data_IF_043701239419
#
_entry.id   IF_043701239419
#
_cell.length_a   1.000
_cell.length_b   1.000
_cell.length_c   1.000
_cell.angle_alpha   90.00
_cell.angle_beta   90.00
_cell.angle_gamma   90.00
#
_symmetry.space_group_name_H-M   'P 1'
#
loop_
_entity.id
_entity.type
_entity.pdbx_description
1 polymer ?
#
# COMPACT_ATOMS: atom_id res chain seq x y z
N UNK A 1 27.12 -6.58 12.98
CA UNK A 1 25.53 -6.63 13.69
C UNK A 1 25.50 -7.58 15.01
N UNK A 2 26.39 -9.16 14.53
CA UNK A 2 26.82 -10.16 15.58
C UNK A 2 27.98 -9.61 16.80
N UNK A 3 28.48 -8.31 16.69
CA UNK A 3 29.28 -7.83 17.71
C UNK A 3 28.42 -7.11 18.17
N UNK A 4 27.50 -6.63 17.86
CA UNK A 4 26.54 -5.07 18.73
C UNK A 4 25.73 -5.95 19.61
N UNK A 5 25.37 -7.05 18.88
CA UNK A 5 24.39 -8.04 19.85
C UNK A 5 25.16 -8.73 21.35
N UNK A 6 26.80 -8.54 21.07
CA UNK A 6 27.36 -8.80 22.49
C UNK A 6 27.84 -7.60 23.75
N UNK A 7 27.79 -6.69 23.09
CA UNK A 7 27.82 -5.63 23.71
C UNK A 7 26.66 -4.52 24.43
N UNK A 8 25.14 -5.64 24.29
CA UNK A 8 23.98 -4.99 24.26
C UNK A 8 22.92 -5.66 24.31
N UNK A 9 22.08 -6.17 25.52
CA UNK A 9 21.03 -7.04 24.91
C UNK A 9 20.05 -6.23 24.51
N UNK A 10 19.36 -7.14 23.41
CA UNK A 10 17.94 -6.56 22.55
C UNK A 10 16.87 -6.43 23.21
N UNK A 11 16.69 -7.27 24.33
CA UNK A 11 16.01 -6.66 25.79
C UNK A 11 15.55 -5.72 26.17
N UNK A 12 16.70 -4.74 26.13
CA UNK A 12 16.90 -3.12 26.74
C UNK A 12 15.94 -2.26 26.07
N UNK A 13 15.73 -3.06 24.45
CA UNK A 13 14.71 -2.24 23.43
C UNK A 13 13.50 -2.33 23.86
N UNK A 14 12.83 -0.88 23.68
CA UNK A 14 11.04 -0.98 23.81
C UNK A 14 10.52 -1.85 22.41
N UNK A 15 9.59 -2.05 22.84
CA UNK A 15 8.77 -2.81 21.31
C UNK A 15 9.35 -1.74 19.52
N UNK A 16 8.66 -0.43 20.16
CA UNK A 16 8.89 0.53 18.75
C UNK A 16 10.34 0.44 18.25
N UNK A 17 11.34 0.78 19.31
CA UNK A 17 12.64 0.73 19.08
C UNK A 17 13.25 -1.06 18.08
N UNK A 18 12.69 -1.60 18.59
CA UNK A 18 13.22 -3.21 18.40
C UNK A 18 12.16 -3.13 17.17
N UNK A 19 11.17 -2.47 17.01
CA UNK A 19 10.68 -2.73 15.16
C UNK A 19 11.78 -1.91 14.36
N UNK A 20 12.02 -0.54 14.72
CA UNK A 20 12.51 0.20 14.01
C UNK A 20 14.03 -0.13 13.69
N UNK A 21 14.58 -0.95 14.84
CA UNK A 21 15.80 -1.73 14.50
C UNK A 21 15.72 -2.71 13.07
N UNK A 22 14.66 -3.35 13.40
CA UNK A 22 14.57 -4.16 12.30
C UNK A 22 14.56 -3.85 11.29
N UNK A 23 13.71 -2.48 10.73
CA UNK A 23 13.20 -1.73 9.66
C UNK A 23 14.23 -0.95 8.93
N UNK A 24 15.52 -0.13 9.91
CA UNK A 24 16.74 0.30 9.61
C UNK A 24 17.46 -0.98 9.25
N UNK A 25 17.60 -2.12 9.49
CA UNK A 25 18.26 -3.32 8.84
C UNK A 25 18.18 -3.91 7.40
N UNK A 26 16.99 -3.92 7.45
CA UNK A 26 16.49 -4.03 5.92
C UNK A 26 16.55 -2.63 4.86
N UNK A 27 16.31 -1.51 5.69
CA UNK A 27 16.50 -0.38 4.86
C UNK A 27 18.02 -0.31 4.70
N UNK A 28 19.12 -0.74 5.10
CA UNK A 28 20.65 -1.00 4.74
C UNK A 28 21.13 -1.89 4.05
N UNK A 29 20.19 -2.88 3.99
CA UNK A 29 20.16 -4.36 3.00
C UNK A 29 19.69 -3.43 1.11
N UNK A 30 18.57 -3.45 1.69
CA UNK A 30 18.13 -2.89 0.40
C UNK A 30 19.04 -1.47 -0.16
N UNK A 31 19.85 -0.38 0.19
CA UNK A 31 20.67 0.42 -0.25
C UNK A 31 22.05 -0.20 -0.23
N UNK A 32 22.69 -0.94 0.19
CA UNK A 32 23.59 -1.33 0.02
C UNK A 32 23.49 -2.17 -1.50
N UNK A 33 22.48 -3.01 -1.91
CA UNK A 33 21.99 -4.26 -2.67
C UNK A 33 21.85 -2.98 -3.98
N UNK A 34 21.41 -1.68 -3.98
CA UNK A 34 21.07 -0.57 -4.85
C UNK A 34 22.61 -0.10 -5.51
N UNK A 35 23.14 0.21 -4.29
CA UNK A 35 24.62 0.54 -4.41
C UNK A 35 25.59 0.13 -5.29
N UNK A 36 25.56 -1.80 -5.03
CA UNK A 36 26.84 -2.17 -5.27
C UNK A 36 26.16 -2.87 -7.32
N UNK A 37 24.71 -2.70 -6.74
CA UNK A 37 24.08 -3.48 -8.46
C UNK A 37 24.10 -2.27 -9.36
N UNK A 38 24.60 -0.92 -8.88
CA UNK A 38 23.91 0.63 -9.48
C UNK A 38 22.58 0.75 -9.68
N UNK A 39 21.58 0.19 -8.62
CA UNK A 39 20.29 0.33 -9.62
C UNK A 39 19.41 1.49 -8.45
N UNK A 40 18.45 1.93 -9.17
CA UNK A 40 17.66 2.93 -8.57
C UNK A 40 16.12 2.15 -8.20
N UNK A 41 16.01 0.60 -8.45
CA UNK A 41 15.10 0.04 -7.62
C UNK A 41 15.51 -0.88 -7.13
N UNK A 42 14.36 -1.52 -6.34
CA UNK A 42 14.59 -2.40 -5.46
C UNK A 42 13.04 -2.71 -5.47
N UNK A 43 12.71 -3.90 -4.80
CA UNK A 43 10.99 -4.44 -4.23
C UNK A 43 10.85 -4.25 -3.37
N UNK A 44 10.15 -3.83 -2.69
CA UNK A 44 9.38 -3.28 -1.25
C UNK A 44 9.85 -2.12 -0.75
N UNK A 45 10.72 -1.08 -1.59
CA UNK A 45 11.77 -0.20 -1.36
C UNK A 45 11.33 0.58 -0.26
N UNK A 46 11.72 0.55 1.00
CA UNK A 46 11.60 1.47 2.48
C UNK A 46 11.95 2.84 1.85
N UNK A 47 11.34 3.44 2.23
CA UNK A 47 11.34 5.19 2.35
C UNK A 47 10.91 5.63 3.72
N UNK A 48 10.54 5.16 4.36
CA UNK A 48 10.21 5.49 5.78
C UNK A 48 10.21 4.80 6.93
N UNK A 49 11.19 4.76 8.08
CA UNK A 49 11.21 4.11 9.17
C UNK A 49 10.00 4.21 10.27
N UNK A 50 9.74 5.17 10.08
CA UNK A 50 8.10 5.08 11.10
C UNK A 50 6.81 4.67 10.23
N UNK A 51 7.06 4.61 8.64
CA UNK A 51 5.63 3.87 8.07
C UNK A 51 6.66 2.91 6.52
N UNK A 52 6.99 1.52 7.43
CA UNK A 52 7.78 0.93 6.39
C UNK A 52 6.80 0.25 5.29
N UNK A 53 5.55 0.39 5.49
CA UNK A 53 4.50 -0.10 4.64
C UNK A 53 4.40 0.93 3.51
N UNK A 54 4.77 1.97 3.43
CA UNK A 54 4.43 3.25 2.63
C UNK A 54 5.48 2.77 1.38
N UNK A 55 4.95 2.85 0.50
CA UNK A 55 5.69 2.53 -1.34
C UNK A 55 5.57 3.51 -1.75
N UNK A 56 6.78 3.82 -2.83
CA UNK A 56 7.30 4.84 -3.69
C UNK A 56 6.01 4.49 -5.28
N UNK A 57 5.55 5.35 -5.39
CA UNK A 57 4.81 4.95 -6.65
C UNK A 57 4.94 5.94 -7.93
N UNK A 58 5.68 5.28 -9.10
CA UNK A 58 6.32 6.43 -10.49
C UNK A 58 4.80 6.66 -11.27
N UNK A 59 4.74 7.88 -11.26
CA UNK A 59 3.34 8.79 -11.54
C UNK A 59 3.74 9.50 -12.76
N UNK A 60 5.18 9.70 -13.38
CA UNK A 60 5.44 9.92 -14.81
C UNK A 60 5.45 11.85 -15.13
N UNK A 61 5.03 12.37 -13.95
CA UNK A 61 4.71 13.83 -13.84
C UNK A 61 5.97 14.25 -13.96
N UNK A 62 6.23 15.55 -14.74
CA UNK A 62 7.48 16.35 -15.31
C UNK A 62 7.83 16.79 -13.49
N UNK A 63 7.41 17.23 -12.83
CA UNK A 63 7.51 17.78 -11.30
C UNK A 63 7.73 16.67 -9.93
N UNK A 64 6.77 15.56 -10.19
CA UNK A 64 7.12 14.71 -9.11
C UNK A 64 7.11 13.70 -9.58
N UNK A 65 8.19 12.89 -10.12
CA UNK A 65 8.52 11.48 -10.57
C UNK A 65 7.46 10.24 -9.46
N UNK A 66 7.76 10.68 -8.18
CA UNK A 66 7.09 9.42 -7.28
C UNK A 66 6.55 10.38 -6.17
N UNK A 67 4.98 9.57 -6.20
CA UNK A 67 4.11 9.92 -5.09
C UNK A 67 4.01 8.81 -3.86
N UNK A 68 3.81 9.15 -2.91
CA UNK A 68 3.59 8.39 -1.50
C UNK A 68 2.54 8.36 -0.53
N UNK A 69 1.77 7.41 -0.34
CA UNK A 69 0.51 7.12 0.08
C UNK A 69 -0.47 5.81 -0.55
N UNK A 70 -1.18 5.34 0.13
CA UNK A 70 -1.95 4.39 -0.35
C UNK A 70 -3.07 4.79 -1.25
N UNK A 71 -3.21 3.95 -2.30
CA UNK A 71 -3.85 4.11 -3.96
C UNK A 71 -5.09 3.55 -3.26
N UNK A 72 -6.72 4.39 -3.60
CA UNK A 72 -7.55 3.80 -3.22
C UNK A 72 -8.32 4.36 -4.34
N UNK A 73 -9.11 3.23 -4.75
CA UNK A 73 -10.55 3.32 -5.81
C UNK A 73 -11.67 3.38 -5.11
N UNK A 74 -12.27 4.45 -5.52
CA UNK A 74 -13.62 4.64 -4.91
C UNK A 74 -14.71 4.73 -5.88
N UNK A 75 -16.00 4.03 -5.72
CA UNK A 75 -17.08 3.72 -6.72
C UNK A 75 -18.22 5.10 -6.26
N UNK A 76 -18.93 5.74 -6.95
CA UNK A 76 -19.67 6.42 -6.37
C UNK A 76 -21.40 6.22 -6.92
N UNK A 77 -22.69 5.37 -6.32
CA UNK A 77 -23.39 5.25 -6.50
C UNK A 77 -24.75 5.37 -5.56
N UNK A 78 -25.63 5.82 -6.62
CA UNK A 78 -26.79 6.41 -6.12
C UNK A 78 -26.95 7.58 -5.00
N UNK A 79 -25.46 7.81 -4.97
CA UNK A 79 -24.97 9.63 -4.14
C UNK A 79 -24.12 8.92 -3.38
N UNK A 80 -23.97 7.82 -2.84
CA UNK A 80 -22.98 7.34 -1.72
C UNK A 80 -21.79 6.86 -2.48
N UNK A 81 -20.62 7.10 -1.50
CA UNK A 81 -19.13 6.48 -2.08
C UNK A 81 -18.65 5.43 -1.24
N UNK A 82 -18.53 4.18 -1.79
CA UNK A 82 -17.82 3.20 -1.72
C UNK A 82 -16.46 3.01 -1.91
N UNK A 83 -15.50 2.61 -0.97
CA UNK A 83 -14.42 1.96 -1.01
C UNK A 83 -14.31 0.77 -2.02
N UNK A 84 -13.86 0.56 -2.75
CA UNK A 84 -14.04 -0.39 -3.33
C UNK A 84 -12.14 -1.34 -3.00
N UNK A 85 -11.31 -0.68 -3.12
CA UNK A 85 -9.99 -0.71 -2.89
C UNK A 85 -8.64 -0.01 -2.16
N UNK A 86 -8.01 -0.68 -1.35
CA UNK A 86 -7.61 0.30 -0.46
C UNK A 86 -6.06 -0.27 -0.35
N UNK A 87 -5.10 0.07 -0.98
CA UNK A 87 -3.94 -0.39 -0.81
C UNK A 87 -2.65 0.44 -1.11
N UNK A 88 -1.64 0.28 -0.10
CA UNK A 88 -0.20 0.81 -0.10
C UNK A 88 0.93 0.52 -1.86
N UNK A 89 0.83 -0.83 -2.30
CA UNK A 89 1.25 -1.07 -3.82
C UNK A 89 0.43 -0.63 -4.37
N UNK A 90 0.93 -0.62 -5.58
CA UNK A 90 0.41 -0.24 -7.28
C UNK A 90 -0.33 -1.27 -7.48
N UNK A 91 -1.61 -0.93 -7.89
CA UNK A 91 -2.64 -1.75 -8.74
C UNK A 91 -2.89 -1.14 -10.14
N UNK A 92 -3.30 -2.18 -11.28
CA UNK A 92 -4.12 -1.45 -12.46
C UNK A 92 -5.06 -1.34 -12.36
N UNK A 93 -5.66 0.31 -12.46
CA UNK A 93 -6.42 0.93 -12.81
C UNK A 93 -7.66 0.53 -13.59
N UNK A 94 -7.34 -0.20 -14.52
CA UNK A 94 -8.13 -0.73 -15.44
C UNK A 94 -9.10 -2.17 -15.32
N UNK A 95 -7.51 -2.58 -14.61
CA UNK A 95 -8.51 -4.07 -14.24
C UNK A 95 -9.15 -4.19 -12.97
N UNK A 96 -9.20 -3.08 -12.58
CA UNK A 96 -9.95 -2.36 -11.23
C UNK A 96 -11.28 -1.99 -11.22
N UNK A 97 -11.91 -0.92 -12.79
CA UNK A 97 -12.48 -0.27 -13.25
C UNK A 97 -13.60 -1.65 -13.63
N UNK A 98 -12.80 -2.77 -14.23
CA UNK A 98 -13.57 -4.12 -14.81
C UNK A 98 -14.64 -4.54 -13.46
N UNK A 99 -13.57 -5.22 -12.87
CA UNK A 99 -13.81 -6.25 -11.51
C UNK A 99 -15.06 -4.94 -10.93
N UNK A 100 -15.27 -3.27 -10.68
CA UNK A 100 -16.25 -2.69 -10.08
C UNK A 100 -17.33 -2.73 -11.07
N UNK A 101 -17.37 -2.69 -12.29
CA UNK A 101 -18.37 -2.78 -12.96
C UNK A 101 -19.35 -3.94 -12.69
N UNK A 102 -18.25 -5.10 -12.79
CA UNK A 102 -19.12 -6.38 -12.52
C UNK A 102 -19.11 -6.89 -10.84
N UNK A 103 -18.64 -6.21 -10.33
CA UNK A 103 -19.59 -6.60 -8.91
C UNK A 103 -20.85 -5.35 -8.64
N UNK A 104 -20.84 -4.16 -9.69
CA UNK A 104 -21.84 -3.42 -9.65
C UNK A 104 -23.21 -4.02 -10.26
N UNK A 105 -22.72 -4.89 -11.05
CA UNK A 105 -24.11 -5.56 -12.14
C UNK A 105 -24.44 -6.58 -11.03
N UNK A 106 -23.26 -7.55 -10.10
CA UNK A 106 -24.11 -8.83 -9.74
C UNK A 106 -24.84 -8.30 -8.26
N UNK A 107 -24.23 -6.93 -8.19
CA UNK A 107 -24.92 -6.95 -6.31
C UNK A 107 -26.36 -6.45 -6.62
N UNK A 108 -26.68 -5.75 -8.17
CA UNK A 108 -28.28 -5.25 -8.64
C UNK A 108 -28.91 -6.50 -9.39
N UNK A 109 -28.23 -7.36 -9.97
CA UNK A 109 -28.77 -8.46 -10.00
C UNK A 109 -29.19 -9.03 -9.02
N UNK A 110 -29.02 -9.39 -7.74
CA UNK A 110 -29.25 -9.55 -6.42
C UNK A 110 -30.06 -8.88 -5.97
N UNK A 111 -30.19 -7.79 -6.10
CA UNK A 111 -31.16 -6.61 -5.32
C UNK A 111 -32.31 -6.45 -6.24
N UNK A 112 -31.79 -6.88 -7.73
CA UNK A 112 -33.67 -7.44 -8.52
C UNK A 112 -34.50 -8.51 -8.72
N UNK A 113 -33.58 -9.40 -7.64
CA UNK A 113 -34.32 -10.90 -7.25
C UNK A 113 -35.79 -10.62 -5.93
N UNK A 114 -35.16 -9.64 -5.68
CA UNK A 114 -36.27 -9.36 -4.09
C UNK A 114 -36.91 -8.31 -4.31
N UNK A 115 -37.92 -8.30 -4.63
CA UNK A 115 -38.62 -7.05 -3.30
C UNK A 115 -38.81 -5.46 -4.43
N UNK A 116 -40.15 -5.31 -4.62
CA UNK A 116 -40.70 -3.85 -5.77
C UNK A 116 -40.15 -3.09 -5.13
N UNK A 117 -40.17 -1.89 -5.89
CA UNK A 117 -39.81 -0.55 -4.95
C UNK A 117 -40.43 -0.04 -4.20
N UNK A 118 -39.95 0.28 -3.13
CA UNK A 118 -39.58 1.26 -2.45
C UNK A 118 -38.62 2.18 -2.35
N UNK A 119 -38.36 3.45 -2.47
CA UNK A 119 -37.32 4.43 -2.54
C UNK A 119 -36.90 4.50 -1.42
N UNK A 120 -35.86 4.52 -0.81
CA UNK A 120 -35.13 4.93 0.18
C UNK A 120 -34.67 6.46 0.36
N UNK A 121 -34.60 6.87 1.64
CA UNK A 121 -34.97 8.11 2.06
C UNK A 121 -34.19 9.24 1.47
#
# INVERSE_FOLDING_TARGET
MADLQKQSSLALLSKQQYKQLLVIHELYRQQREMYTKRSHRIEDRIVSISQPHVRPIMRGKLKANVEFGAKVAISLVDGYALMEKLQWDNFNEGITLQESVEAYHTVRLLSGSGIGGQDLP
#
